data_IF_273435191400
#
_entry.id   IF_273435191400
#
_cell.length_a   1.000
_cell.length_b   1.000
_cell.length_c   1.000
_cell.angle_alpha   90.00
_cell.angle_beta   90.00
_cell.angle_gamma   90.00
#
_symmetry.space_group_name_H-M   'P 1'
#
loop_
_entity.id
_entity.type
_entity.pdbx_description
1 polymer ?
#
# COMPACT_ATOMS: atom_id res chain seq x y z
N UNK A 1 12.13 5.13 -1.69
CA UNK A 1 10.42 4.97 -2.04
C UNK A 1 9.90 5.71 -0.78
N UNK A 2 11.03 6.52 0.02
CA UNK A 2 10.28 7.63 0.86
C UNK A 2 10.08 8.52 0.71
N UNK A 3 11.08 9.04 -0.16
CA UNK A 3 11.66 10.27 -0.88
C UNK A 3 10.06 10.42 -1.38
N UNK A 4 9.80 9.30 -2.79
CA UNK A 4 8.67 9.19 -3.57
C UNK A 4 7.12 9.39 -3.03
N UNK A 5 7.29 8.87 -1.84
CA UNK A 5 5.65 8.57 -1.02
C UNK A 5 5.84 10.06 -0.41
N UNK A 6 6.97 11.18 -0.17
CA UNK A 6 6.65 12.31 0.65
C UNK A 6 6.07 13.40 -0.70
N UNK A 7 6.88 12.75 -2.12
CA UNK A 7 6.30 14.04 -2.87
C UNK A 7 4.93 13.35 -3.48
N UNK A 8 4.47 12.22 -3.35
CA UNK A 8 3.23 12.22 -3.92
C UNK A 8 2.23 12.55 -2.85
N UNK A 9 2.49 12.81 -1.92
CA UNK A 9 1.58 13.08 -0.69
C UNK A 9 1.01 12.24 0.38
N UNK A 10 1.76 10.68 -0.16
CA UNK A 10 1.31 9.39 0.07
C UNK A 10 2.18 8.31 0.00
N UNK A 11 2.08 7.30 0.42
CA UNK A 11 1.78 5.95 -0.02
C UNK A 11 0.73 5.38 -0.37
N UNK A 12 0.73 3.30 -0.66
CA UNK A 12 -0.29 3.35 -1.02
C UNK A 12 -2.04 3.42 -0.04
N UNK A 13 -0.99 3.51 1.14
CA UNK A 13 -2.46 4.18 2.18
C UNK A 13 -2.81 5.26 2.12
N UNK A 14 -2.04 5.95 2.06
CA UNK A 14 -2.37 7.55 1.94
C UNK A 14 -2.77 7.75 0.84
N UNK A 15 -1.67 7.24 -0.03
CA UNK A 15 -2.24 8.45 -1.58
C UNK A 15 -3.54 7.50 -2.70
N UNK A 16 -3.84 6.20 -1.96
CA UNK A 16 -4.38 4.93 -2.93
C UNK A 16 -5.80 5.11 -2.28
N UNK A 17 -5.12 4.17 -0.82
CA UNK A 17 -6.80 3.72 -0.17
C UNK A 17 -7.45 4.86 0.60
N UNK A 18 -6.94 5.94 0.87
CA UNK A 18 -7.66 7.07 1.07
C UNK A 18 -8.39 8.21 0.21
N UNK A 19 -7.27 8.02 -1.22
CA UNK A 19 -7.96 9.30 -2.38
C UNK A 19 -9.33 8.39 -2.79
N UNK A 20 -9.10 7.19 -3.64
CA UNK A 20 -10.14 6.35 -3.98
C UNK A 20 -11.62 6.09 -3.95
N UNK A 21 -11.47 5.68 -2.49
CA UNK A 21 -12.80 5.59 -2.13
C UNK A 21 -13.65 6.85 -1.86
N UNK A 22 -12.36 8.12 -1.43
CA UNK A 22 -13.31 9.14 -1.70
C UNK A 22 -13.92 10.01 -2.58
N UNK A 23 -14.02 8.78 -3.98
CA UNK A 23 -14.10 9.58 -5.77
C UNK A 23 -12.97 10.61 -6.20
N UNK A 24 -11.80 10.49 -5.59
CA UNK A 24 -11.04 11.88 -5.82
C UNK A 24 -9.86 11.25 -6.93
N UNK A 25 -10.03 11.58 -7.96
CA UNK A 25 -9.24 11.52 -9.29
C UNK A 25 -7.39 10.75 -9.18
N UNK A 26 -6.73 12.01 -7.89
CA UNK A 26 -5.58 11.59 -7.18
C UNK A 26 -5.17 10.10 -7.67
N UNK A 27 -6.13 9.44 -6.64
CA UNK A 27 -5.89 7.98 -6.36
C UNK A 27 -5.35 7.09 -8.05
N UNK A 28 -6.65 7.29 -8.89
CA UNK A 28 -6.83 6.95 -10.07
C UNK A 28 -4.72 6.95 -11.08
N UNK A 29 -4.68 8.56 -10.86
CA UNK A 29 -3.39 8.42 -10.87
C UNK A 29 -2.14 7.69 -10.41
N UNK A 30 -2.37 7.98 -9.01
CA UNK A 30 -1.28 7.35 -8.56
C UNK A 30 -0.59 5.91 -8.85
N UNK A 31 -2.21 5.34 -8.99
CA UNK A 31 -2.30 3.44 -9.02
C UNK A 31 -1.76 3.49 -10.82
N UNK A 32 -1.85 4.33 -12.03
CA UNK A 32 -1.23 4.20 -12.90
C UNK A 32 0.60 4.88 -13.10
N UNK A 33 0.85 5.26 -11.93
CA UNK A 33 2.63 5.58 -12.03
C UNK A 33 2.91 5.12 -11.05
N UNK A 34 2.57 4.70 -10.07
CA UNK A 34 3.10 2.98 -9.18
C UNK A 34 2.81 2.11 -9.70
N UNK A 35 2.37 1.73 -10.70
CA UNK A 35 2.25 0.28 -11.86
C UNK A 35 3.74 0.72 -12.79
N UNK A 36 3.48 1.66 -13.27
CA UNK A 36 4.59 1.88 -14.53
C UNK A 36 6.02 2.23 -13.75
N UNK A 37 5.67 2.80 -12.26
CA UNK A 37 7.21 2.86 -11.37
C UNK A 37 7.85 1.82 -11.33
N UNK A 38 6.56 0.21 -10.57
CA UNK A 38 6.94 -0.90 -10.34
C UNK A 38 7.35 -1.50 -11.21
N UNK A 39 6.54 -1.79 -12.43
CA UNK A 39 7.15 -2.51 -13.93
C UNK A 39 8.53 -2.31 -14.11
N UNK A 40 8.59 -0.39 -14.42
CA UNK A 40 10.48 -0.36 -14.85
C UNK A 40 11.42 -0.67 -13.19
N UNK A 41 10.74 -0.83 -12.54
CA UNK A 41 11.81 -1.50 -11.32
C UNK A 41 11.99 -2.34 -11.05
N UNK A 42 10.94 -3.09 -11.56
CA UNK A 42 11.14 -5.04 -11.82
C UNK A 42 12.25 -5.26 -13.03
N UNK A 43 11.86 -4.46 -14.37
CA UNK A 43 12.86 -4.49 -15.09
C UNK A 43 14.55 -4.05 -14.79
N UNK A 44 14.58 -3.31 -14.01
CA UNK A 44 15.97 -2.89 -13.64
C UNK A 44 16.50 -3.82 -13.01
N UNK A 45 15.49 -4.44 -11.87
CA UNK A 45 16.01 -5.60 -10.77
C UNK A 45 16.37 -6.75 -11.67
N UNK A 46 15.67 -6.66 -12.95
CA UNK A 46 16.33 -8.10 -13.46
C UNK A 46 17.62 -8.18 -14.01
N UNK A 47 17.93 -6.68 -14.47
CA UNK A 47 19.20 -6.70 -15.67
C UNK A 47 20.36 -5.94 -14.59
N UNK A 48 20.08 -5.47 -13.28
CA UNK A 48 21.24 -5.11 -12.88
C UNK A 48 21.36 -5.85 -11.54
N UNK A 49 20.72 -6.45 -10.75
CA UNK A 49 20.84 -7.16 -9.48
C UNK A 49 20.31 -8.80 -9.55
N UNK A 50 20.86 -9.76 -10.17
CA UNK A 50 20.69 -10.83 -10.32
C UNK A 50 22.05 -10.97 -9.02
N UNK A 51 21.86 -11.21 -7.69
CA UNK A 51 22.96 -11.83 -7.04
C UNK A 51 23.15 -12.78 -6.99
N UNK A 52 24.85 -13.07 -7.23
CA UNK A 52 25.44 -14.70 -7.17
C UNK A 52 24.68 -15.26 -6.21
N UNK A 53 24.27 -16.45 -7.19
CA UNK A 53 23.36 -17.69 -5.99
C UNK A 53 24.70 -18.14 -4.80
N UNK A 54 24.50 -17.87 -4.10
CA UNK A 54 25.48 -18.44 -3.00
C UNK A 54 24.98 -19.87 -2.51
N UNK A 55 25.94 -20.64 -3.21
CA UNK A 55 25.07 -22.38 -3.42
C UNK A 55 26.07 -22.41 -1.84
N UNK A 56 26.50 -21.59 -1.04
CA UNK A 56 26.98 -21.64 0.35
C UNK A 56 26.08 -21.37 1.95
N UNK A 57 25.70 -22.44 1.88
CA UNK A 57 24.15 -23.27 3.33
C UNK A 57 25.48 -21.90 4.42
N UNK A 58 24.30 -21.32 4.88
CA UNK A 58 24.71 -20.33 6.06
C UNK A 58 24.77 -21.69 6.95
N UNK A 59 26.03 -21.28 7.98
CA UNK A 59 26.18 -22.81 8.64
C UNK A 59 25.78 -22.10 10.05
N UNK A 60 24.42 -22.31 10.51
CA UNK A 60 23.70 -21.98 11.43
C UNK A 60 23.16 -23.18 12.23
N UNK A 61 23.88 -23.21 12.99
CA UNK A 61 23.66 -24.43 13.98
C UNK A 61 22.28 -24.40 14.48
N UNK A 62 22.08 -25.41 14.14
CA UNK A 62 20.67 -26.27 14.46
C UNK A 62 20.28 -26.02 15.87
N UNK A 63 18.91 -25.29 16.03
CA UNK A 63 18.86 -25.13 17.79
C UNK A 63 18.19 -26.80 17.70
N UNK A 64 18.66 -27.08 19.25
CA UNK A 64 17.83 -28.57 19.81
C UNK A 64 16.09 -28.37 19.85
N UNK A 65 15.54 -29.59 19.86
CA UNK A 65 14.08 -29.50 19.81
C UNK A 65 13.63 -28.97 21.12
N UNK A 66 14.16 -28.96 22.26
CA UNK A 66 13.78 -28.05 23.22
C UNK A 66 14.35 -26.74 22.85
N UNK A 67 15.20 -25.70 22.43
CA UNK A 67 15.91 -24.66 22.22
C UNK A 67 14.41 -24.17 21.45
N UNK A 68 14.43 -25.16 20.65
CA UNK A 68 13.07 -24.35 19.57
C UNK A 68 11.58 -24.23 20.64
N UNK A 69 11.36 -25.25 21.19
CA UNK A 69 9.88 -24.86 21.95
C UNK A 69 10.23 -23.74 22.98
N UNK A 70 11.16 -23.72 23.42
CA UNK A 70 11.70 -22.46 24.68
C UNK A 70 11.32 -21.09 23.93
N UNK A 71 12.40 -20.91 22.88
CA UNK A 71 12.22 -19.90 21.39
C UNK A 71 10.76 -19.87 21.41
N UNK A 72 10.02 -20.63 21.38
CA UNK A 72 8.81 -20.33 20.27
C UNK A 72 7.92 -19.96 21.82
N UNK A 73 7.60 -20.34 22.73
CA UNK A 73 7.46 -20.39 24.03
C UNK A 73 7.45 -18.81 24.14
N UNK A 74 8.97 -18.28 24.31
CA UNK A 74 8.91 -16.83 24.58
C UNK A 74 8.33 -15.83 23.54
N UNK A 75 8.67 -16.16 22.39
CA UNK A 75 8.47 -15.33 21.52
C UNK A 75 6.81 -15.24 21.56
N UNK A 76 6.19 -16.81 21.86
CA UNK A 76 4.54 -16.02 21.90
C UNK A 76 4.46 -15.09 23.51
N UNK A 77 5.22 -15.52 24.36
CA UNK A 77 5.15 -14.88 25.77
C UNK A 77 4.91 -13.32 25.43
N UNK A 78 6.52 -12.97 24.72
CA UNK A 78 6.52 -11.47 24.68
C UNK A 78 5.77 -11.11 23.83
N UNK A 79 5.24 -11.56 22.49
CA UNK A 79 4.07 -11.10 21.48
C UNK A 79 3.00 -10.66 22.78
N UNK A 80 2.16 -11.57 23.18
CA UNK A 80 1.00 -11.53 24.36
C UNK A 80 0.86 -10.36 25.02
N UNK A 81 2.42 -10.48 25.82
CA UNK A 81 2.79 -9.21 27.15
C UNK A 81 2.89 -8.01 26.41
N UNK A 82 3.61 -8.00 25.34
CA UNK A 82 3.88 -6.19 24.04
C UNK A 82 2.32 -5.95 24.17
N UNK A 83 1.61 -6.74 23.81
CA UNK A 83 0.22 -6.51 22.84
C UNK A 83 -0.79 -6.38 24.31
N UNK A 84 -0.81 -6.85 25.67
CA UNK A 84 -1.50 -6.53 26.73
C UNK A 84 -0.90 -4.84 27.48
N UNK A 85 0.36 -4.71 26.81
CA UNK A 85 0.76 -3.42 27.10
C UNK A 85 0.78 -2.43 26.33
N UNK A 86 0.31 -2.83 25.44
CA UNK A 86 -0.09 -1.56 23.96
C UNK A 86 -1.96 -1.32 24.58
N UNK A 87 -2.17 -2.61 24.63
CA UNK A 87 -4.08 -2.66 25.22
C UNK A 87 -4.12 -1.43 26.36
N UNK A 88 -3.36 -2.01 27.60
CA UNK A 88 -3.09 -1.38 28.56
C UNK A 88 -2.72 0.59 28.90
N UNK A 89 -1.61 0.44 27.92
CA UNK A 89 -1.49 2.19 27.69
C UNK A 89 -2.45 2.66 26.73
N UNK A 90 -3.16 2.08 25.84
CA UNK A 90 -4.08 2.76 24.95
C UNK A 90 -5.25 3.03 26.20
N UNK A 91 -6.13 2.81 27.22
CA UNK A 91 -7.05 3.06 28.57
C UNK A 91 -6.59 4.36 29.27
N UNK A 92 -5.28 3.71 29.51
CA UNK A 92 -4.49 4.49 30.48
C UNK A 92 -4.45 6.04 29.70
N UNK A 93 -4.37 5.96 28.48
CA UNK A 93 -4.37 7.46 27.51
C UNK A 93 -5.44 8.13 27.11
N UNK A 94 -6.21 6.82 27.23
CA UNK A 94 -8.19 6.93 27.32
C UNK A 94 -9.08 8.72 27.25
N UNK A 95 -8.24 9.00 29.03
CA UNK A 95 -9.11 9.93 29.32
C UNK A 95 -8.27 11.64 28.25
N UNK A 96 -7.10 11.43 28.34
CA UNK A 96 -6.94 12.83 27.05
C UNK A 96 -6.80 12.58 25.74
N UNK A 97 -6.84 11.38 25.05
CA UNK A 97 -7.34 10.72 23.73
C UNK A 97 -8.65 9.89 23.63
N UNK A 98 -9.69 10.37 23.86
CA UNK A 98 -10.74 9.55 23.75
C UNK A 98 -10.79 8.03 22.29
N UNK A 99 -10.32 8.71 21.22
CA UNK A 99 -9.95 7.60 19.73
C UNK A 99 -9.02 6.87 19.91
N UNK A 100 -7.79 7.16 21.25
CA UNK A 100 -6.94 6.01 21.08
C UNK A 100 -7.11 4.52 21.23
N UNK A 101 -8.01 4.57 22.05
CA UNK A 101 -8.43 2.96 22.11
C UNK A 101 -8.77 2.16 20.74
N UNK A 102 -9.79 3.20 20.39
CA UNK A 102 -9.75 2.40 18.67
C UNK A 102 -9.10 2.44 17.78
N UNK A 103 -8.20 3.38 17.71
CA UNK A 103 -7.16 3.35 16.52
C UNK A 103 -6.18 2.30 16.58
N UNK A 104 -5.71 1.89 17.87
CA UNK A 104 -4.86 0.98 18.22
C UNK A 104 -5.17 -0.37 18.26
N UNK A 105 -6.92 -1.18 18.12
CA UNK A 105 -7.64 -1.87 17.96
C UNK A 105 -7.29 -2.08 16.65
N UNK A 106 -7.65 -1.03 15.87
CA UNK A 106 -7.59 -1.26 14.29
C UNK A 106 -6.13 -1.80 13.21
N UNK A 107 -5.37 -0.85 14.54
CA UNK A 107 -3.88 -1.00 14.15
C UNK A 107 -3.41 -2.85 14.23
N UNK A 108 -3.65 -3.05 15.12
CA UNK A 108 -3.53 -4.93 15.96
C UNK A 108 -4.62 -5.57 14.83
N UNK A 109 -5.59 -5.27 14.69
CA UNK A 109 -6.44 -6.07 13.51
C UNK A 109 -6.17 -5.83 12.27
N UNK A 110 -5.70 -5.27 11.61
CA UNK A 110 -4.82 -4.85 10.16
C UNK A 110 -3.71 -5.19 10.07
N UNK A 111 -2.84 -5.22 11.20
CA UNK A 111 -1.79 -5.71 11.01
C UNK A 111 -1.47 -7.46 11.34
N UNK A 112 -2.78 -8.24 12.11
CA UNK A 112 -2.97 -9.28 11.85
C UNK A 112 -3.09 -9.73 10.44
N UNK A 113 -3.86 -9.04 10.33
CA UNK A 113 -4.68 -9.45 8.80
C UNK A 113 -4.13 -9.29 7.35
N UNK A 114 -3.16 -8.28 7.41
CA UNK A 114 -1.65 -8.32 6.80
C UNK A 114 -0.45 -9.16 6.87
N UNK A 115 -0.37 -9.19 7.97
CA UNK A 115 0.52 -10.80 8.10
C UNK A 115 -0.36 -12.16 7.45
N UNK A 116 -1.22 -11.98 7.68
CA UNK A 116 -2.05 -13.83 7.93
C UNK A 116 -2.13 -14.13 6.56
N UNK A 117 -2.50 -12.69 5.36
CA UNK A 117 -2.94 -12.69 4.23
C UNK A 117 -1.61 -12.55 2.95
N UNK A 118 -0.49 -12.15 3.82
CA UNK A 118 0.95 -11.51 3.00
C UNK A 118 0.58 -10.59 1.76
N UNK A 119 -0.47 -9.98 2.25
CA UNK A 119 -0.54 -8.80 1.62
C UNK A 119 0.54 -7.53 1.22
N UNK A 120 1.01 -7.56 -0.44
CA UNK A 120 1.88 -7.06 -0.48
C UNK A 120 1.15 -5.81 -1.87
N UNK A 121 1.19 -4.68 -2.34
CA UNK A 121 1.40 -3.96 -2.72
C UNK A 121 2.15 -4.06 -3.82
N UNK A 122 3.63 -3.83 -3.61
CA UNK A 122 4.58 -3.79 -4.30
C UNK A 122 4.07 -4.88 -5.63
N UNK A 123 4.08 -6.00 -5.24
CA UNK A 123 3.90 -7.45 -5.31
C UNK A 123 2.51 -7.64 -7.16
N UNK A 124 1.70 -6.71 -6.47
CA UNK A 124 0.57 -6.17 -6.92
C UNK A 124 0.81 -5.56 -8.30
N UNK A 125 1.73 -4.80 -8.24
CA UNK A 125 2.19 -3.52 -9.56
C UNK A 125 2.80 -4.67 -10.17
N UNK A 126 3.36 -5.39 -9.92
CA UNK A 126 4.92 -5.68 -10.70
C UNK A 126 4.81 -6.79 -10.78
N UNK A 127 4.32 -7.82 -10.35
CA UNK A 127 4.35 -9.61 -11.23
C UNK A 127 3.37 -9.55 -12.34
N UNK A 128 2.21 -9.03 -12.63
CA UNK A 128 1.47 -8.42 -14.13
C UNK A 128 2.66 -8.29 -15.22
N UNK A 129 3.54 -7.46 -14.79
CA UNK A 129 4.32 -7.03 -15.69
C UNK A 129 5.51 -8.23 -15.69
N UNK A 130 5.77 -8.59 -14.53
CA UNK A 130 7.36 -9.69 -14.87
C UNK A 130 6.69 -11.17 -14.96
N UNK A 131 5.93 -11.24 -14.04
CA UNK A 131 5.57 -13.49 -14.13
C UNK A 131 4.34 -13.57 -14.85
N UNK A 132 3.42 -12.40 -14.65
CA UNK A 132 2.07 -12.37 -15.71
C UNK A 132 1.06 -13.08 -14.56
N UNK A 133 1.53 -13.17 -13.22
CA UNK A 133 0.69 -13.68 -12.24
C UNK A 133 -0.15 -12.68 -11.99
N UNK A 134 -1.62 -12.92 -11.51
CA UNK A 134 -2.28 -11.33 -10.98
C UNK A 134 -2.89 -11.43 -9.86
N UNK A 135 -2.69 -12.84 -8.70
CA UNK A 135 -3.64 -12.96 -7.60
C UNK A 135 -3.65 -11.96 -7.13
N UNK A 136 -2.28 -11.06 -6.95
CA UNK A 136 -2.29 -10.37 -5.68
C UNK A 136 -3.01 -8.40 -6.09
N UNK A 137 -3.35 -8.36 -7.75
CA UNK A 137 -3.58 -7.32 -8.34
C UNK A 137 -5.23 -7.94 -8.47
N UNK A 138 -5.72 -8.41 -8.03
CA UNK A 138 -7.20 -8.97 -8.26
C UNK A 138 -7.63 -8.83 -6.79
N UNK A 139 -6.48 -9.12 -5.85
CA UNK A 139 -7.34 -9.05 -4.57
C UNK A 139 -7.15 -7.20 -4.16
N UNK A 140 -6.30 -6.43 -4.18
CA UNK A 140 -6.20 -5.26 -4.04
C UNK A 140 -7.09 -4.58 -4.86
N UNK A 141 -8.02 -4.65 -6.13
CA UNK A 141 -8.53 -4.20 -6.64
C UNK A 141 -10.08 -5.29 -5.76
N UNK A 142 -10.49 -5.68 -5.36
CA UNK A 142 -11.25 -5.92 -4.32
C UNK A 142 -11.29 -5.23 -3.09
N UNK A 143 -9.77 -5.30 -2.78
CA UNK A 143 -9.98 -4.15 -1.19
C UNK A 143 -10.56 -2.99 -1.58
N UNK A 144 -9.99 -2.15 -2.66
CA UNK A 144 -10.42 -1.12 -3.26
C UNK A 144 -11.83 -0.83 -3.23
N UNK A 145 -12.58 -1.80 -3.93
CA UNK A 145 -14.23 -1.64 -4.36
C UNK A 145 -14.74 -2.16 -2.87
N UNK A 146 -14.41 -2.65 -2.05
CA UNK A 146 -14.84 -2.79 -0.88
C UNK A 146 -14.96 -1.64 0.09
N UNK A 147 -14.12 -1.14 0.13
CA UNK A 147 -13.35 0.49 0.64
C UNK A 147 -14.40 1.56 -0.09
N UNK A 148 -14.21 1.24 -1.07
CA UNK A 148 -15.62 2.48 -1.94
C UNK A 148 -16.94 2.44 -1.24
N UNK A 149 -17.51 1.22 -1.41
CA UNK A 149 -18.55 0.74 -0.24
C UNK A 149 -18.30 0.82 0.85
N UNK A 150 -17.40 0.76 1.47
CA UNK A 150 -17.31 1.22 2.99
C UNK A 150 -17.80 2.55 3.24
N UNK A 151 -16.91 3.07 2.51
CA UNK A 151 -16.79 4.72 2.48
C UNK A 151 -18.03 5.85 2.43
N UNK A 152 -18.43 5.09 0.68
CA UNK A 152 -19.97 5.74 0.37
C UNK A 152 -20.68 5.33 1.60
N UNK A 153 -21.08 4.08 2.41
CA UNK A 153 -22.21 3.75 3.25
C UNK A 153 -22.04 4.64 4.46
N UNK A 154 -20.73 4.74 4.83
CA UNK A 154 -20.61 5.68 6.24
C UNK A 154 -20.93 6.98 5.45
N UNK A 155 -20.11 7.57 4.49
CA UNK A 155 -20.47 9.00 4.07
C UNK A 155 -22.16 9.36 3.89
N UNK A 156 -22.73 8.25 2.95
CA UNK A 156 -24.14 8.50 3.11
C UNK A 156 -25.02 8.43 4.32
N UNK A 157 -24.59 7.79 5.34
CA UNK A 157 -25.35 7.86 7.07
C UNK A 157 -24.73 9.16 7.26
N UNK A 158 -24.23 9.92 7.27
CA UNK A 158 -23.52 10.96 7.74
C UNK A 158 -23.78 12.22 7.20
N UNK A 159 -23.60 12.48 6.32
CA UNK A 159 -24.03 13.33 5.46
C UNK A 159 -25.29 13.41 4.08
N UNK A 160 -25.91 12.18 3.84
CA UNK A 160 -26.91 12.33 3.03
C UNK A 160 -26.68 11.90 1.75
N UNK A 161 -27.34 11.68 1.02
CA UNK A 161 -26.80 11.28 -0.56
C UNK A 161 -26.45 12.18 -1.47
N UNK A 162 -27.03 14.15 -0.61
CA UNK A 162 -26.60 15.06 -1.65
C UNK A 162 -25.30 15.79 -1.89
N UNK A 163 -24.85 16.11 -2.76
CA UNK A 163 -23.87 16.50 -3.76
C UNK A 163 -23.41 18.23 -2.39
N UNK A 164 -24.44 18.67 -2.33
CA UNK A 164 -24.45 20.03 -1.45
C UNK A 164 -23.43 19.93 -0.53
N UNK A 165 -23.43 18.63 0.38
CA UNK A 165 -23.03 18.77 1.64
C UNK A 165 -21.20 17.94 1.51
N UNK A 166 -20.89 17.74 0.30
CA UNK A 166 -19.30 17.51 0.25
C UNK A 166 -18.72 18.47 0.43
N UNK A 167 -18.40 19.31 1.69
CA UNK A 167 -17.94 20.47 2.05
C UNK A 167 -16.31 19.46 2.40
N UNK A 168 -15.38 19.49 1.33
CA UNK A 168 -13.80 19.45 1.63
C UNK A 168 -13.21 18.06 2.27
N UNK A 169 -13.48 16.92 2.20
CA UNK A 169 -12.91 15.74 2.39
C UNK A 169 -11.54 16.38 1.58
N UNK A 170 -10.56 15.67 2.58
CA UNK A 170 -9.07 16.32 2.39
C UNK A 170 -8.64 15.18 1.53
N UNK A 171 -9.17 15.45 -0.14
CA UNK A 171 -8.45 14.70 -1.29
C UNK A 171 -6.90 15.00 -1.70
N UNK A 172 -6.52 13.83 -1.67
CA UNK A 172 -4.94 14.17 -2.98
C UNK A 172 -5.11 15.29 -3.98
N UNK A 173 -4.12 16.29 -4.47
CA UNK A 173 -4.08 17.33 -5.47
C UNK A 173 -3.99 16.61 -6.64
N UNK A 174 -4.11 16.63 -7.61
CA UNK A 174 -3.49 16.02 -8.83
C UNK A 174 -2.60 17.30 -9.16
N UNK A 175 -1.11 16.92 -8.94
CA UNK A 175 -0.37 17.63 -9.18
C UNK A 175 0.73 17.30 -9.83
N UNK A 176 1.76 17.19 -10.41
CA UNK A 176 3.00 17.05 -11.26
C UNK A 176 3.87 15.94 -10.23
N UNK A 177 3.98 16.96 -8.91
CA UNK A 177 4.66 15.64 -7.77
C UNK A 177 3.67 14.42 -7.85
N UNK A 178 2.67 13.87 -8.09
CA UNK A 178 1.87 13.06 -7.51
C UNK A 178 2.26 12.02 -8.39
N UNK A 179 2.55 12.78 -9.88
CA UNK A 179 2.97 12.14 -11.04
C UNK A 179 4.27 11.35 -10.93
N UNK A 180 4.90 12.51 -11.01
CA UNK A 180 6.88 12.27 -10.40
C UNK A 180 7.05 11.38 -8.99
N UNK A 181 6.69 11.50 -7.85
CA UNK A 181 6.06 11.06 -6.57
C UNK A 181 6.11 9.42 -7.01
N UNK A 182 4.72 9.22 -7.76
CA UNK A 182 4.24 7.99 -7.48
C UNK A 182 5.19 7.12 -8.31
N UNK A 183 5.70 7.42 -9.35
CA UNK A 183 6.38 6.76 -10.26
C UNK A 183 7.74 6.33 -9.23
N UNK A 184 8.46 7.57 -8.48
CA UNK A 184 9.50 6.36 -7.98
C UNK A 184 9.43 6.08 -6.78
N UNK A 185 8.32 6.44 -6.67
CA UNK A 185 7.74 5.96 -5.22
C UNK A 185 7.60 3.70 -5.19
N UNK A 186 7.08 3.64 -6.94
CA UNK A 186 6.93 2.87 -7.32
C UNK A 186 8.26 1.56 -7.98
N UNK A 187 9.35 2.48 -8.21
CA UNK A 187 10.59 1.89 -8.62
C UNK A 187 11.20 1.67 -7.40
N UNK A 188 11.04 2.51 -6.09
CA UNK A 188 11.79 2.30 -5.03
C UNK A 188 11.02 1.21 -4.00
N UNK A 189 9.92 1.18 -4.37
CA UNK A 189 8.59 0.01 -3.61
C UNK A 189 9.59 -1.74 -4.06
N UNK A 190 9.93 -1.44 -5.18
CA UNK A 190 10.53 -2.91 -6.17
C UNK A 190 11.94 -3.20 -5.77
N UNK A 191 12.40 -1.90 -5.52
CA UNK A 191 14.11 -2.40 -5.16
C UNK A 191 14.17 -2.46 -3.59
N UNK A 192 13.64 -1.60 -2.82
CA UNK A 192 13.18 -2.06 -1.44
C UNK A 192 12.34 -4.05 -1.15
N UNK A 193 12.14 -4.71 -1.97
CA UNK A 193 11.92 -5.24 -1.96
C UNK A 193 10.12 -5.67 -1.00
N UNK A 194 9.34 -4.49 -0.95
CA UNK A 194 8.29 -4.33 -0.36
C UNK A 194 7.41 -2.68 0.23
N UNK A 195 6.53 -2.69 0.30
CA UNK A 195 5.57 -1.14 0.05
C UNK A 195 6.14 -0.56 2.05
N UNK A 196 5.43 0.26 1.63
CA UNK A 196 5.97 0.80 3.41
C UNK A 196 5.02 0.26 4.39
N UNK A 197 3.74 -0.25 4.31
CA UNK A 197 2.87 -1.20 5.16
C UNK A 197 3.22 -2.83 5.13
N UNK A 198 3.97 -2.93 3.85
CA UNK A 198 4.89 -4.70 3.47
C UNK A 198 6.13 -4.37 4.98
N UNK A 199 6.95 -3.15 4.68
CA UNK A 199 7.64 -3.25 5.41
C UNK A 199 8.04 -3.41 6.67
N UNK A 200 6.80 -2.90 7.17
CA UNK A 200 6.29 -2.77 9.05
C UNK A 200 6.23 -4.19 9.05
N UNK A 201 5.16 -4.91 8.04
CA UNK A 201 4.74 -6.47 9.26
C UNK A 201 5.95 -7.56 8.91
N UNK A 202 6.64 -7.32 7.70
CA UNK A 202 7.75 -8.04 7.52
C UNK A 202 8.91 -7.55 8.54
N UNK A 203 8.50 -6.66 8.83
CA UNK A 203 10.17 -6.27 10.09
C UNK A 203 9.44 -7.00 11.58
N UNK A 204 8.29 -6.78 11.77
CA UNK A 204 7.20 -7.89 12.43
C UNK A 204 7.71 -8.99 12.76
N UNK A 205 7.64 -9.79 11.47
CA UNK A 205 8.32 -10.98 11.25
C UNK A 205 9.70 -11.48 11.49
N UNK A 206 10.49 -10.47 11.53
CA UNK A 206 12.05 -10.69 12.29
C UNK A 206 12.99 -10.18 10.46
N UNK A 207 12.49 -9.63 9.42
CA UNK A 207 13.30 -10.15 8.04
C UNK A 207 14.15 -8.60 8.24
N UNK A 208 15.13 -9.04 8.63
CA UNK A 208 16.82 -8.00 8.69
C UNK A 208 16.20 -6.95 7.65
N UNK A 209 16.46 -7.24 6.22
CA UNK A 209 16.56 -6.35 5.15
C UNK A 209 14.86 -5.41 4.96
N UNK A 210 14.18 -5.80 6.12
CA UNK A 210 13.24 -4.52 6.39
C UNK A 210 13.40 -3.84 7.10
N UNK A 211 14.29 -3.92 7.78
CA UNK A 211 14.38 -2.93 9.14
C UNK A 211 15.24 -1.78 8.47
N UNK A 212 16.64 -2.39 7.62
CA UNK A 212 17.44 -1.29 6.32
C UNK A 212 16.25 -0.84 5.85
N UNK A 213 15.35 -1.04 5.16
CA UNK A 213 14.48 -0.71 4.28
C UNK A 213 13.48 0.26 5.12
N UNK A 214 13.17 0.39 6.51
CA UNK A 214 12.50 1.07 6.93
C UNK A 214 13.61 2.33 7.83
N UNK A 215 14.63 2.24 8.10
CA UNK A 215 15.82 3.56 8.34
C UNK A 215 15.62 4.56 6.62
N UNK A 216 16.14 3.60 5.80
CA UNK A 216 16.09 4.67 4.87
C UNK A 216 14.87 5.05 4.07
N UNK A 217 13.62 4.51 4.46
CA UNK A 217 12.35 5.26 4.15
C UNK A 217 12.30 6.20 4.94
N UNK A 218 12.78 6.28 6.14
CA UNK A 218 12.30 7.57 7.09
C UNK A 218 12.87 8.69 6.65
N UNK A 219 14.51 7.81 6.65
CA UNK A 219 15.41 9.20 5.31
C UNK A 219 15.38 9.94 4.61
N UNK A 220 15.08 8.87 3.72
CA UNK A 220 14.59 9.56 2.52
C UNK A 220 12.90 10.44 2.14
N UNK A 221 11.90 9.72 3.16
CA UNK A 221 11.24 10.73 3.47
C UNK A 221 11.27 12.29 4.37
N UNK A 222 12.14 12.09 5.21
CA UNK A 222 12.91 13.83 5.85
C UNK A 222 13.44 14.50 4.18
N UNK A 223 14.37 13.56 3.31
CA UNK A 223 14.84 14.29 2.35
C UNK A 223 13.65 14.90 1.47
N UNK A 224 12.59 14.07 1.06
CA UNK A 224 11.57 14.87 0.10
C UNK A 224 10.84 15.63 1.10
N UNK A 225 10.67 16.19 2.41
CA UNK A 225 10.19 17.32 2.68
C UNK A 225 11.14 18.38 2.95
N UNK A 226 12.93 18.22 3.11
CA UNK A 226 13.53 19.23 2.66
C UNK A 226 13.03 19.81 1.42
N UNK A 227 13.10 18.96 0.19
CA UNK A 227 13.27 18.86 -1.26
C UNK A 227 11.42 19.87 -1.45
N UNK A 228 10.49 19.48 -0.47
CA UNK A 228 9.43 20.21 -0.72
C UNK A 228 9.59 21.50 -0.41
N UNK A 229 10.33 21.94 1.13
CA UNK A 229 10.73 23.13 1.77
C UNK A 229 11.30 23.83 0.64
N UNK A 230 12.30 23.29 -0.08
CA UNK A 230 13.18 24.29 -0.80
C UNK A 230 12.73 24.53 -2.46
N UNK A 231 11.85 24.00 -2.73
CA UNK A 231 10.83 24.48 -4.11
C UNK A 231 9.86 25.16 -3.55
N UNK A 232 9.52 25.76 -2.36
CA UNK A 232 8.12 26.40 -1.77
C UNK A 232 7.20 25.58 -1.89
N UNK A 233 6.99 24.27 -1.99
CA UNK A 233 6.01 23.82 -2.40
C UNK A 233 5.68 23.48 -4.04
N UNK A 234 5.99 24.80 -4.64
CA UNK A 234 5.31 25.25 -5.78
C UNK A 234 4.76 23.91 -6.44
N UNK A 235 5.26 22.81 -6.25
CA UNK A 235 4.83 21.71 -7.52
C UNK A 235 3.77 20.91 -6.67
N UNK A 236 3.37 21.07 -5.19
CA UNK A 236 2.35 20.72 -4.47
C UNK A 236 1.10 21.43 -4.61
N UNK A 237 1.31 22.90 -4.99
CA UNK A 237 0.20 23.94 -4.56
C UNK A 237 -0.18 23.98 -5.82
N UNK A 238 0.10 23.52 -6.56
CA UNK A 238 -0.31 24.14 -8.31
C UNK A 238 -1.97 23.33 -8.75
N UNK A 239 -1.67 22.09 -7.75
CA UNK A 239 -3.04 21.11 -8.23
C UNK A 239 -4.49 21.18 -7.45
N UNK A 240 -5.34 21.28 -8.44
CA UNK A 240 -6.76 21.02 -7.92
C UNK A 240 -7.13 19.90 -7.28
N UNK A 241 -7.83 19.58 -6.39
CA UNK A 241 -8.36 18.10 -5.84
C UNK A 241 -9.19 18.36 -7.19
N UNK A 242 -9.34 17.15 -7.83
CA UNK A 242 -10.93 16.85 -8.91
C UNK A 242 -11.47 15.55 -7.99
N UNK A 243 -12.97 15.65 -7.82
CA UNK A 243 -13.53 14.85 -7.46
C UNK A 243 -14.70 14.60 -8.74
N UNK A 244 -14.41 13.10 -9.05
CA UNK A 244 -15.50 12.40 -9.51
C UNK A 244 -16.90 12.72 -9.57
N UNK A 245 -17.54 12.53 -8.49
CA UNK A 245 -19.05 13.22 -7.90
C UNK A 245 -19.39 14.57 -8.44
N UNK A 246 -18.31 15.35 -8.86
CA UNK A 246 -18.95 16.84 -9.29
C UNK A 246 -18.78 16.79 -10.72
N UNK A 247 -18.25 15.62 -11.45
CA UNK A 247 -17.99 15.19 -12.65
C UNK A 247 -18.94 14.67 -13.30
N UNK A 248 -19.33 13.76 -12.78
CA UNK A 248 -20.63 12.85 -12.84
C UNK A 248 -22.14 13.48 -12.44
N UNK A 249 -22.05 14.36 -11.75
CA UNK A 249 -23.86 15.60 -11.34
C UNK A 249 -24.26 14.36 -10.37
N UNK A 250 -23.15 13.58 -9.50
CA UNK A 250 -24.29 12.56 -8.26
C UNK A 250 -23.04 11.54 -7.75
N UNK A 251 -23.34 11.23 -6.56
CA UNK A 251 -22.53 10.33 -5.95
C UNK A 251 -23.03 9.25 -6.46
N UNK A 252 -24.20 8.50 -6.29
CA UNK A 252 -24.73 7.13 -7.04
C UNK A 252 -23.86 6.91 -8.41
N UNK A 253 -23.51 7.77 -9.88
CA UNK A 253 -23.22 7.74 -10.77
C UNK A 253 -21.96 7.41 -10.74
N UNK A 254 -21.20 8.41 -9.39
CA UNK A 254 -19.76 8.07 -9.51
C UNK A 254 -19.81 6.78 -8.64
N UNK A 255 -20.41 6.57 -8.20
CA UNK A 255 -20.09 5.08 -7.15
C UNK A 255 -20.10 4.10 -8.55
N UNK A 256 -21.29 3.84 -9.49
CA UNK A 256 -21.43 2.87 -10.30
C UNK A 256 -20.36 2.97 -11.07
N UNK A 257 -20.04 3.92 -11.64
CA UNK A 257 -18.87 4.39 -12.77
C UNK A 257 -17.87 3.68 -12.44
N UNK A 258 -17.21 4.19 -10.88
CA UNK A 258 -16.23 3.98 -9.69
C UNK A 258 -15.93 2.49 -9.89
N UNK A 259 -17.12 1.61 -9.47
CA UNK A 259 -17.07 0.05 -9.35
C UNK A 259 -17.25 -0.72 -10.76
N UNK A 260 -17.67 0.07 -11.83
CA UNK A 260 -17.56 -0.66 -13.35
C UNK A 260 -16.10 -0.72 -13.98
N UNK A 261 -15.67 0.41 -13.30
CA UNK A 261 -13.79 0.95 -13.66
C UNK A 261 -13.00 -0.43 -12.64
N UNK A 262 -13.49 -0.70 -11.46
CA UNK A 262 -12.21 -1.68 -10.93
C UNK A 262 -12.93 -2.85 -11.58
N UNK A 263 -14.11 -3.27 -12.01
CA UNK A 263 -14.32 -4.52 -12.48
C UNK A 263 -14.22 -4.39 -13.83
N UNK A 264 -13.65 -3.77 -15.03
CA UNK A 264 -13.28 -3.72 -15.90
C UNK A 264 -11.89 -3.95 -15.93
N UNK A 265 -10.96 -3.70 -14.53
CA UNK A 265 -9.27 -3.44 -14.51
C UNK A 265 -9.17 -4.86 -13.64
N UNK A 266 -10.18 -5.49 -12.94
CA UNK A 266 -10.50 -6.83 -12.55
C UNK A 266 -10.50 -8.05 -13.55
N UNK A 267 -11.08 -7.96 -14.80
CA UNK A 267 -11.15 -8.50 -15.74
C UNK A 267 -10.38 -9.16 -16.77
N UNK A 268 -9.74 -7.20 -17.05
CA UNK A 268 -8.53 -7.23 -17.72
C UNK A 268 -7.60 -7.75 -16.96
N UNK A 269 -6.94 -7.58 -15.78
CA UNK A 269 -5.92 -8.59 -15.25
C UNK A 269 -6.42 -10.38 -15.03
N UNK A 270 -7.73 -10.30 -15.03
CA UNK A 270 -7.54 -12.08 -15.04
C UNK A 270 -7.67 -12.52 -16.74
N UNK A 271 -7.82 -11.67 -17.62
CA UNK A 271 -7.57 -11.87 -18.63
C UNK A 271 -6.22 -11.87 -19.43
N UNK A 272 -5.52 -11.23 -18.90
CA UNK A 272 -3.79 -10.98 -19.04
C UNK A 272 -3.57 -12.13 -18.42
N UNK A 273 -3.51 -12.48 -17.52
CA UNK A 273 -2.97 -13.94 -16.64
C UNK A 273 -3.64 -15.16 -17.50
N UNK A 274 -4.78 -15.20 -18.06
CA UNK A 274 -4.75 -15.98 -18.90
C UNK A 274 -4.14 -16.23 -20.16
N UNK A 275 -3.59 -15.30 -20.73
CA UNK A 275 -3.42 -14.63 -21.97
C UNK A 275 -2.14 -15.30 -21.75
N UNK A 276 -0.94 -14.84 -20.66
CA UNK A 276 0.62 -15.12 -20.11
C UNK A 276 0.17 -16.89 -20.06
N UNK A 277 -0.77 -17.62 -19.51
CA UNK A 277 -0.66 -18.86 -19.00
C UNK A 277 -0.85 -19.75 -20.61
N UNK A 278 -2.07 -19.34 -21.60
CA UNK A 278 -1.74 -19.92 -22.98
C UNK A 278 -0.61 -19.92 -23.94
N UNK A 279 0.52 -18.51 -23.67
CA UNK A 279 1.64 -18.32 -23.95
C UNK A 279 2.54 -19.11 -23.70
N UNK A 280 2.59 -19.70 -22.71
CA UNK A 280 3.64 -20.28 -21.86
C UNK A 280 3.19 -22.00 -22.42
N UNK A 281 1.88 -22.43 -22.27
CA UNK A 281 1.60 -23.95 -22.51
C UNK A 281 2.24 -24.17 -24.75
N UNK A 282 1.70 -22.91 -25.00
CA UNK A 282 2.06 -23.05 -26.29
C UNK A 282 3.53 -23.12 -26.71
N UNK A 283 4.59 -22.62 -25.69
CA UNK A 283 6.08 -22.93 -25.63
C UNK A 283 6.12 -24.38 -24.91
N UNK A 284 5.85 -24.78 -24.01
CA UNK A 284 6.04 -26.10 -23.75
C UNK A 284 5.89 -27.77 -24.34
N UNK A 285 4.81 -27.09 -25.59
CA UNK A 285 4.32 -28.17 -26.87
C UNK A 285 5.01 -28.09 -27.98
#
# INVERSE_FOLDING_TARGET
MGFGAKIAGGCNIGALFSSLPQFNLSGWIFLLFVFLGATAGGRLLRNFFEPPVSNKRPNRKRLTPEQRKQRRIIQIVLGVVLTLVVVIVSFVVAPSYPKAPGIIFVGIGLGYVMQRSRFCFTAAYRDPGLTGETKLTRAVIVALALSTILFFGIQASKYGIDLANLQSTPGGTVNLSLVIGSFVFGIGAVLAGGCASGTFVRMGEGYLQNYIAFVFFACGTALGEVFNIATKGTFVKAGSPIYLPQLFGGMMPALFIQLLVLLALWVLAYWWEQRKIAQRNAQSN
#
